data_IF_579887004104
#
_entry.id   IF_579887004104
#
_cell.length_a   1.000
_cell.length_b   1.000
_cell.length_c   1.000
_cell.angle_alpha   90.00
_cell.angle_beta   90.00
_cell.angle_gamma   90.00
#
_symmetry.space_group_name_H-M   'P 1'
#
loop_
_entity.id
_entity.type
_entity.pdbx_description
1 polymer ?
#
# COMPACT_ATOMS: atom_id res chain seq x y z
N UNK A 1 18.15 8.38 3.25
CA UNK A 1 17.64 7.92 4.43
C UNK A 1 16.64 7.09 3.62
N UNK A 2 16.47 6.42 5.05
CA UNK A 2 15.40 5.29 4.67
C UNK A 2 14.05 5.69 5.69
N UNK A 3 12.77 6.00 4.82
CA UNK A 3 11.38 6.36 5.24
C UNK A 3 11.22 5.03 6.47
N UNK A 4 10.75 5.51 7.73
CA UNK A 4 10.38 5.20 8.71
C UNK A 4 8.35 4.97 9.02
N UNK A 5 7.68 3.95 8.83
CA UNK A 5 6.80 4.32 9.30
C UNK A 5 6.29 4.20 10.83
N UNK A 6 5.02 4.79 11.65
CA UNK A 6 5.20 5.32 12.67
C UNK A 6 4.70 4.19 13.09
N UNK A 7 5.29 3.52 14.88
CA UNK A 7 4.58 2.68 15.44
C UNK A 7 2.84 2.85 15.18
N UNK A 8 2.49 1.88 15.71
CA UNK A 8 0.66 1.96 15.99
C UNK A 8 -0.29 2.74 14.88
N UNK A 9 0.42 2.54 13.53
CA UNK A 9 -0.18 3.42 12.58
C UNK A 9 -0.72 2.52 11.58
N UNK A 10 -2.02 2.76 10.79
CA UNK A 10 -2.45 1.65 9.83
C UNK A 10 -1.88 1.42 8.42
N UNK A 11 -1.24 0.57 8.06
CA UNK A 11 -0.93 0.03 6.67
C UNK A 11 -1.88 -1.20 6.37
N UNK A 12 -1.82 -0.94 4.75
CA UNK A 12 -2.37 -2.54 4.26
C UNK A 12 -1.38 -3.40 3.04
N UNK A 13 -1.64 -4.40 3.16
CA UNK A 13 -0.61 -5.50 2.46
C UNK A 13 -0.56 -4.31 0.94
N UNK A 14 0.64 -4.31 0.35
CA UNK A 14 0.97 -4.26 -0.81
C UNK A 14 0.37 -5.90 -2.64
N UNK A 15 0.43 -6.99 -1.80
CA UNK A 15 0.50 -8.11 -2.08
C UNK A 15 0.60 -9.08 -1.40
N UNK A 16 -0.41 -10.08 -1.84
CA UNK A 16 -1.20 -11.35 -1.32
C UNK A 16 0.26 -12.06 -0.57
N UNK A 17 -0.22 -12.57 0.85
CA UNK A 17 0.36 -13.39 1.34
C UNK A 17 -0.21 -14.50 1.85
N UNK A 18 -0.06 -15.81 0.91
CA UNK A 18 -0.90 -17.10 0.84
C UNK A 18 -0.65 -18.28 2.12
N UNK A 19 0.92 -17.92 2.50
CA UNK A 19 1.36 -18.28 3.78
C UNK A 19 0.22 -18.14 4.82
N UNK A 20 -0.27 -16.93 5.45
CA UNK A 20 -0.97 -16.43 6.03
C UNK A 20 -2.74 -16.63 5.84
N UNK A 21 -2.63 -16.75 4.52
CA UNK A 21 -4.63 -16.81 3.97
C UNK A 21 -4.84 -14.81 3.98
N UNK A 22 -3.50 -14.05 4.11
CA UNK A 22 -3.68 -12.69 3.70
C UNK A 22 -4.04 -12.25 2.50
N UNK A 23 -4.52 -11.25 1.72
CA UNK A 23 -4.51 -10.14 0.62
C UNK A 23 -3.62 -9.16 0.35
N UNK A 24 -3.77 -8.90 -0.80
CA UNK A 24 -3.60 -7.39 -1.35
C UNK A 24 -4.69 -6.39 -0.42
N UNK A 25 -4.33 -5.48 -0.04
CA UNK A 25 -5.32 -4.75 0.62
C UNK A 25 -5.87 -4.57 2.06
N UNK A 26 -5.53 -5.93 2.81
CA UNK A 26 -5.88 -5.99 4.13
C UNK A 26 -5.06 -5.36 4.74
N UNK A 27 -5.76 -4.52 5.85
CA UNK A 27 -5.35 -3.94 6.75
C UNK A 27 -5.10 -4.37 8.13
N UNK A 28 -3.96 -4.01 8.63
CA UNK A 28 -3.40 -4.05 10.05
C UNK A 28 -2.33 -2.68 10.58
N UNK A 29 -2.33 -2.80 11.61
CA UNK A 29 -1.64 -1.97 12.88
C UNK A 29 0.23 -2.40 12.99
N UNK A 30 0.71 -1.46 12.41
CA UNK A 30 2.30 -1.74 12.88
C UNK A 30 2.71 -1.82 14.44
N UNK A 31 2.76 -2.69 14.98
CA UNK A 31 3.29 -2.94 16.16
C UNK A 31 4.73 -2.95 16.69
N UNK A 32 5.78 -3.35 15.98
CA UNK A 32 6.90 -3.04 16.01
C UNK A 32 7.60 -3.17 14.39
N UNK A 33 9.01 -2.17 15.04
CA UNK A 33 9.78 -1.91 13.57
C UNK A 33 11.31 -2.68 14.06
N UNK A 34 11.33 -3.31 12.87
CA UNK A 34 13.07 -4.26 12.74
C UNK A 34 14.25 -2.96 12.01
N UNK A 35 15.17 -2.24 12.36
CA UNK A 35 16.26 -1.99 11.43
C UNK A 35 17.00 -2.73 11.10
N UNK A 36 17.17 -2.57 9.77
CA UNK A 36 17.75 -3.72 8.86
C UNK A 36 19.10 -2.96 8.56
N UNK A 37 20.36 -3.67 8.30
CA UNK A 37 21.61 -2.54 7.80
C UNK A 37 22.07 -3.00 6.30
N UNK A 38 21.76 -4.18 5.50
CA UNK A 38 21.77 -4.77 4.52
C UNK A 38 20.31 -5.01 3.61
N UNK A 39 19.91 -5.10 4.11
CA UNK A 39 17.88 -5.07 3.48
C UNK A 39 17.21 -4.60 3.48
N UNK A 40 15.77 -4.61 3.57
CA UNK A 40 15.04 -3.84 3.75
C UNK A 40 14.26 -3.77 5.41
N UNK A 41 13.96 -2.62 6.13
CA UNK A 41 13.63 -2.45 7.27
C UNK A 41 12.07 -3.73 7.32
N UNK A 42 11.86 -4.24 8.80
CA UNK A 42 10.48 -4.60 8.90
C UNK A 42 9.98 -4.47 9.92
N UNK A 43 8.55 -4.92 9.63
CA UNK A 43 7.93 -4.70 10.83
C UNK A 43 6.90 -5.74 11.28
N UNK A 44 6.45 -5.88 12.43
CA UNK A 44 5.31 -6.52 13.02
C UNK A 44 4.08 -5.87 12.87
N UNK A 45 3.28 -6.99 12.06
CA UNK A 45 1.81 -6.59 11.71
C UNK A 45 0.79 -7.33 13.07
N UNK A 46 -0.29 -6.29 13.77
CA UNK A 46 -1.52 -7.20 14.05
C UNK A 46 -2.63 -6.10 13.94
N UNK A 47 -3.98 -7.17 13.70
CA UNK A 47 -5.38 -6.44 13.90
C UNK A 47 -5.97 -6.88 12.53
N UNK A 48 -5.42 -7.93 11.85
CA UNK A 48 -6.61 -8.59 10.50
C UNK A 48 -7.26 -8.84 11.21
N UNK A 49 -8.07 -9.55 9.79
CA UNK A 49 -9.57 -10.13 10.72
C UNK A 49 -9.05 -11.45 11.24
N UNK A 50 -8.07 -12.15 11.50
CA UNK A 50 -7.88 -13.64 11.69
C UNK A 50 -7.45 -12.85 13.23
N UNK A 51 -7.86 -13.68 14.02
CA UNK A 51 -7.56 -12.88 15.50
C UNK A 51 -6.45 -13.59 16.31
N UNK A 52 -5.74 -13.20 16.75
CA UNK A 52 -4.13 -13.65 17.35
C UNK A 52 -2.87 -13.84 16.52
N UNK A 53 -3.20 -13.12 15.38
CA UNK A 53 -2.01 -13.60 14.11
C UNK A 53 -1.54 -12.18 14.45
N UNK A 54 0.24 -12.84 14.55
CA UNK A 54 1.02 -11.38 14.08
C UNK A 54 2.04 -11.68 12.79
N UNK A 55 2.23 -10.80 11.71
CA UNK A 55 3.11 -11.35 11.08
C UNK A 55 4.07 -10.28 10.83
N UNK A 56 5.41 -10.94 10.39
CA UNK A 56 6.59 -9.73 10.29
C UNK A 56 6.38 -9.73 8.72
N UNK A 57 6.89 -8.07 8.18
CA UNK A 57 6.97 -7.93 6.82
C UNK A 57 7.90 -7.13 6.20
N UNK A 58 8.62 -7.39 4.85
CA UNK A 58 9.55 -6.16 4.45
C UNK A 58 8.45 -4.82 4.64
N UNK A 59 9.37 -3.67 4.53
CA UNK A 59 9.17 -2.38 4.20
C UNK A 59 7.93 -1.96 2.91
N UNK A 60 8.52 -3.27 1.74
CA UNK A 60 7.90 -3.05 0.15
C UNK A 60 6.73 -3.76 0.38
N UNK A 61 6.29 -4.22 1.33
CA UNK A 61 5.30 -5.33 1.52
C UNK A 61 4.08 -4.43 1.89
N UNK A 62 3.93 -3.26 2.32
CA UNK A 62 3.10 -2.24 3.51
C UNK A 62 3.14 -1.33 2.76
N UNK A 63 2.00 -0.51 2.70
CA UNK A 63 1.77 1.14 2.40
C UNK A 63 0.92 2.12 3.37
N UNK A 64 1.18 2.76 3.58
CA UNK A 64 0.02 3.50 4.61
C UNK A 64 -1.41 3.84 3.92
N UNK A 65 -2.11 2.74 5.02
CA UNK A 65 -3.64 2.93 4.74
C UNK A 65 -4.32 4.21 3.99
N UNK A 66 -4.01 5.21 4.42
CA UNK A 66 -4.66 7.02 3.48
C UNK A 66 -3.92 6.68 1.86
N UNK A 67 -2.76 6.44 1.73
CA UNK A 67 -2.13 6.26 0.82
C UNK A 67 -2.86 5.05 -0.40
N UNK A 68 -3.18 3.70 0.00
CA UNK A 68 -3.83 3.03 -0.31
C UNK A 68 -5.17 3.16 -0.56
N UNK A 69 -6.15 3.50 -0.07
CA UNK A 69 -7.81 4.12 0.32
C UNK A 69 -7.39 5.00 -1.67
N UNK A 70 -6.37 6.32 -1.67
CA UNK A 70 -6.40 6.80 -2.52
C UNK A 70 -6.20 6.34 -4.01
N UNK A 71 -4.83 5.41 -3.77
CA UNK A 71 -4.83 4.75 -5.38
C UNK A 71 -5.98 4.04 -5.51
N UNK A 72 -6.70 2.98 -4.80
CA UNK A 72 -7.62 2.19 -5.09
C UNK A 72 -8.72 2.86 -5.67
N UNK A 73 -8.96 3.91 -5.38
CA UNK A 73 -10.27 5.38 -5.37
C UNK A 73 -10.12 5.35 -6.71
N UNK A 74 -8.97 5.82 -7.06
CA UNK A 74 -8.93 6.14 -8.42
C UNK A 74 -8.67 5.04 -9.67
N UNK A 75 -8.14 3.88 -9.41
CA UNK A 75 -8.09 2.74 -9.81
C UNK A 75 -9.22 2.24 -10.17
N UNK A 76 -10.79 2.13 -9.42
CA UNK A 76 -11.88 1.57 -9.27
C UNK A 76 -12.52 2.71 -10.42
N UNK A 77 -12.36 4.24 -10.36
CA UNK A 77 -12.98 5.15 -10.99
C UNK A 77 -12.67 4.66 -12.54
N UNK A 78 -11.51 4.82 -12.64
CA UNK A 78 -10.48 4.90 -13.77
C UNK A 78 -11.41 3.28 -14.56
N UNK A 79 -11.28 2.31 -13.30
CA UNK A 79 -11.86 0.57 -14.11
C UNK A 79 -13.33 1.39 -14.57
N UNK A 80 -14.43 2.22 -14.01
CA UNK A 80 -15.77 2.14 -14.68
C UNK A 80 -15.79 3.07 -15.74
N UNK A 81 -14.43 3.90 -16.54
CA UNK A 81 -14.57 4.63 -17.35
C UNK A 81 -14.12 3.72 -19.12
N UNK A 82 -15.41 4.07 -19.91
CA UNK A 82 -14.76 3.61 -21.40
C UNK A 82 -13.93 3.65 -21.74
N UNK A 83 -13.23 2.53 -22.68
CA UNK A 83 -11.94 3.13 -23.38
C UNK A 83 -11.79 4.41 -24.36
N UNK A 84 -12.23 4.68 -24.45
CA UNK A 84 -12.19 6.48 -24.91
C UNK A 84 -12.06 7.43 -23.71
N UNK A 85 -12.22 7.43 -22.68
CA UNK A 85 -12.67 8.03 -21.59
C UNK A 85 -11.56 7.87 -20.86
N UNK A 86 -10.63 6.38 -21.10
CA UNK A 86 -9.57 6.48 -20.05
C UNK A 86 -8.25 7.01 -20.72
N UNK A 87 -8.51 7.28 -22.48
CA UNK A 87 -7.77 7.50 -23.23
C UNK A 87 -7.66 9.13 -22.92
N UNK A 88 -8.38 9.68 -23.12
CA UNK A 88 -8.47 10.99 -23.06
C UNK A 88 -7.70 11.75 -21.12
N UNK A 89 -8.29 10.36 -19.99
CA UNK A 89 -7.48 11.18 -18.40
C UNK A 89 -6.11 10.41 -19.25
N UNK A 90 -5.76 9.75 -20.16
CA UNK A 90 -4.64 9.36 -19.85
C UNK A 90 -3.83 10.84 -20.69
N UNK A 91 -4.36 11.07 -21.37
CA UNK A 91 -3.81 12.29 -22.08
C UNK A 91 -3.65 13.04 -21.31
N UNK A 92 -4.64 13.53 -20.17
CA UNK A 92 -4.48 14.82 -19.28
C UNK A 92 -3.73 14.64 -18.19
N UNK A 93 -3.53 13.32 -17.76
CA UNK A 93 -2.55 12.82 -16.54
C UNK A 93 -1.13 13.52 -17.57
N UNK A 94 -0.58 13.10 -19.02
CA UNK A 94 0.66 13.54 -19.83
C UNK A 94 0.61 14.67 -19.33
N UNK A 95 -0.58 15.51 -19.39
CA UNK A 95 -0.23 17.18 -19.80
C UNK A 95 -0.20 17.84 -18.36
N UNK A 96 -0.53 17.03 -17.13
CA UNK A 96 -0.08 17.64 -15.66
C UNK A 96 1.07 17.51 -15.30
N UNK A 97 1.45 16.24 -15.92
CA UNK A 97 3.09 15.60 -15.42
C UNK A 97 4.07 16.45 -16.18
N UNK A 98 3.85 17.21 -17.48
CA UNK A 98 4.84 17.80 -17.79
C UNK A 98 4.42 19.42 -17.21
N UNK A 99 3.47 20.04 -16.80
CA UNK A 99 3.23 20.86 -16.13
C UNK A 99 3.74 21.42 -15.04
N UNK A 100 4.20 20.12 -14.63
CA UNK A 100 4.78 20.32 -13.16
C UNK A 100 6.13 19.94 -12.98
N UNK A 101 6.73 19.88 -14.41
CA UNK A 101 8.56 20.28 -14.39
C UNK A 101 8.92 21.37 -14.65
#
# INVERSE_FOLDING_TARGET
>A
MKQQYPLFSQVALTEDLPEYQLKQGDIATIVEYYPMDNQEDGYSLEGFDVPHITIEVATSQIIPVSQYSREEAILDKLRQLSQTRQRQLEEYLEFLLHKEK
#
